data_IF_639623487672
#
_entry.id   IF_639623487672
#
_cell.length_a   1.000
_cell.length_b   1.000
_cell.length_c   1.000
_cell.angle_alpha   90.00
_cell.angle_beta   90.00
_cell.angle_gamma   90.00
#
_symmetry.space_group_name_H-M   'P 1'
#
loop_
_entity.id
_entity.type
_entity.pdbx_description
1 polymer ?
#
# COMPACT_ATOMS: atom_id res chain seq x y z
N UNK A 1 -15.13 9.82 -14.83
CA UNK A 1 -13.86 11.04 -14.67
C UNK A 1 -13.76 10.80 -12.58
N UNK A 2 -13.32 10.27 -12.35
CA UNK A 2 -13.48 10.42 -10.71
C UNK A 2 -13.03 11.65 -10.17
N UNK A 3 -14.01 12.61 -9.59
CA UNK A 3 -13.39 13.98 -9.46
C UNK A 3 -12.61 13.61 -7.68
N UNK A 4 -11.96 14.74 -7.35
CA UNK A 4 -11.18 14.56 -6.19
C UNK A 4 -11.87 15.43 -5.41
N UNK A 5 -12.31 14.64 -4.13
CA UNK A 5 -13.50 15.34 -3.25
C UNK A 5 -12.77 16.17 -2.42
N UNK A 6 -13.03 17.98 -2.27
CA UNK A 6 -12.25 18.69 -1.37
C UNK A 6 -13.12 19.20 0.10
N UNK A 7 -12.93 19.26 0.83
CA UNK A 7 -13.47 19.71 2.02
C UNK A 7 -12.68 21.09 2.37
N UNK A 8 -13.15 22.38 2.55
CA UNK A 8 -12.80 23.49 3.20
C UNK A 8 -13.04 23.48 4.40
N UNK A 9 -11.81 24.10 5.22
CA UNK A 9 -11.59 23.74 6.81
C UNK A 9 -10.94 25.18 7.34
N UNK A 10 -11.95 25.90 7.66
CA UNK A 10 -11.29 27.80 7.82
C UNK A 10 -12.08 27.96 9.38
N UNK A 11 -11.13 29.14 9.91
CA UNK A 11 -12.03 29.85 10.43
C UNK A 11 -12.99 31.01 10.23
N UNK A 12 -12.38 31.39 8.99
CA UNK A 12 -12.91 32.68 8.30
C UNK A 12 -13.52 32.31 7.10
N UNK A 13 -15.11 32.54 6.88
CA UNK A 13 -16.07 32.08 6.22
C UNK A 13 -15.97 32.54 4.97
N UNK A 14 -14.70 33.78 4.54
CA UNK A 14 -15.12 34.40 3.29
C UNK A 14 -13.77 34.22 2.67
N UNK A 15 -12.53 33.71 3.30
CA UNK A 15 -11.79 32.61 2.72
C UNK A 15 -12.66 30.98 2.36
N UNK A 16 -13.49 30.44 2.84
CA UNK A 16 -13.77 29.21 2.82
C UNK A 16 -14.62 29.48 1.22
N UNK A 17 -15.57 30.46 1.04
CA UNK A 17 -16.51 31.01 0.23
C UNK A 17 -15.53 31.13 -1.25
N UNK A 18 -14.37 31.70 -0.52
CA UNK A 18 -13.58 31.63 -2.11
C UNK A 18 -12.73 31.23 -2.70
N UNK A 19 -12.04 30.34 -1.35
CA UNK A 19 -11.71 28.60 -2.11
C UNK A 19 -12.59 27.75 -2.86
N UNK A 20 -13.31 27.85 -2.48
CA UNK A 20 -14.87 27.09 -3.04
C UNK A 20 -15.36 27.43 -4.44
N UNK A 21 -15.52 28.78 -4.74
CA UNK A 21 -15.45 29.36 -6.04
C UNK A 21 -14.75 29.29 -6.77
N UNK A 22 -13.23 28.87 -6.18
CA UNK A 22 -12.09 28.69 -7.61
C UNK A 22 -12.04 27.16 -7.90
N UNK A 23 -12.32 26.09 -6.78
CA UNK A 23 -12.04 25.13 -7.10
C UNK A 23 -13.40 24.54 -7.69
N UNK A 24 -14.88 24.76 -7.82
CA UNK A 24 -15.95 24.55 -8.33
C UNK A 24 -15.37 24.58 -10.15
N UNK A 25 -14.89 25.87 -10.64
CA UNK A 25 -14.53 26.07 -11.54
C UNK A 25 -13.59 24.91 -12.37
N UNK A 26 -12.80 24.04 -11.61
CA UNK A 26 -11.79 23.25 -12.09
C UNK A 26 -12.23 22.06 -12.44
N UNK A 27 -12.12 21.60 -13.45
CA UNK A 27 -12.43 19.98 -13.86
C UNK A 27 -11.40 18.93 -13.08
N UNK A 28 -12.22 18.01 -12.78
CA UNK A 28 -12.02 16.89 -12.08
C UNK A 28 -11.75 16.64 -10.16
N UNK A 29 -12.35 18.34 -10.02
CA UNK A 29 -12.50 18.48 -8.08
C UNK A 29 -14.08 18.53 -7.79
N UNK A 30 -14.35 18.00 -6.98
CA UNK A 30 -15.79 18.27 -6.41
C UNK A 30 -15.42 18.59 -4.71
N UNK A 31 -15.73 19.82 -4.92
CA UNK A 31 -15.97 20.39 -3.60
C UNK A 31 -17.02 19.99 -3.07
N UNK A 32 -17.08 19.14 -1.71
CA UNK A 32 -18.10 18.14 -1.06
C UNK A 32 -18.54 18.97 0.45
N UNK A 33 -17.51 20.04 0.87
CA UNK A 33 -18.11 21.02 1.67
C UNK A 33 -17.35 21.60 2.49
N UNK A 34 -17.35 22.80 3.18
CA UNK A 34 -16.76 23.72 3.85
C UNK A 34 -17.35 23.94 5.48
N UNK A 35 -16.42 23.96 5.96
CA UNK A 35 -16.90 24.19 7.68
C UNK A 35 -15.80 24.97 8.35
N UNK A 36 -16.10 25.70 9.84
CA UNK A 36 -15.28 26.07 10.55
C UNK A 36 -15.09 24.51 11.68
N UNK A 37 -13.60 25.24 12.29
CA UNK A 37 -13.14 24.38 13.17
C UNK A 37 -13.64 24.36 14.42
N UNK A 38 -15.19 23.46 14.35
CA UNK A 38 -15.53 23.09 15.43
C UNK A 38 -16.17 21.42 15.16
N UNK A 39 -16.03 20.86 16.70
CA UNK A 39 -16.18 19.38 16.47
C UNK A 39 -17.50 18.95 15.81
N UNK A 40 -18.62 19.42 15.43
CA UNK A 40 -19.38 18.95 14.44
C UNK A 40 -19.08 18.68 13.06
N UNK A 41 -17.86 19.38 12.55
CA UNK A 41 -17.37 19.80 11.43
C UNK A 41 -16.01 18.24 11.44
N UNK A 42 -15.65 17.91 12.62
CA UNK A 42 -14.62 16.89 12.26
C UNK A 42 -15.93 15.76 12.09
N UNK A 43 -16.77 15.24 13.06
CA UNK A 43 -17.74 14.37 12.96
C UNK A 43 -18.03 14.06 11.33
N UNK A 44 -18.66 15.40 10.32
CA UNK A 44 -18.96 15.30 9.37
C UNK A 44 -17.71 15.00 8.46
N UNK A 45 -16.58 15.04 8.72
CA UNK A 45 -15.43 15.20 8.34
C UNK A 45 -15.02 13.49 7.77
N UNK A 46 -15.11 13.02 8.99
CA UNK A 46 -15.50 11.43 9.15
C UNK A 46 -16.49 10.90 8.29
N UNK A 47 -17.57 10.85 8.28
CA UNK A 47 -18.80 10.46 7.83
C UNK A 47 -18.30 10.79 6.01
N UNK A 48 -18.22 12.30 5.83
CA UNK A 48 -17.68 12.38 4.01
C UNK A 48 -16.50 11.58 3.43
N UNK A 49 -15.17 11.40 4.61
CA UNK A 49 -13.83 11.06 3.83
C UNK A 49 -13.48 11.67 2.63
N UNK A 50 -13.07 13.01 2.98
CA UNK A 50 -12.83 13.69 1.71
C UNK A 50 -11.42 13.40 1.59
N UNK A 51 -10.98 13.62 0.05
CA UNK A 51 -9.55 13.49 0.00
C UNK A 51 -8.19 14.20 -0.09
N UNK A 52 -8.92 15.60 0.13
CA UNK A 52 -8.07 16.76 0.97
C UNK A 52 -9.00 17.42 1.48
N UNK A 53 -8.12 18.09 2.67
CA UNK A 53 -8.71 19.16 3.82
C UNK A 53 -7.71 20.02 2.99
N UNK A 54 -8.51 20.93 2.69
CA UNK A 54 -7.92 22.58 2.58
C UNK A 54 -8.05 23.72 3.70
N UNK A 55 -6.64 24.18 4.13
CA UNK A 55 -7.04 24.62 5.85
C UNK A 55 -6.80 25.67 5.31
N UNK A 56 -7.66 27.16 5.96
CA UNK A 56 -7.33 28.41 5.67
C UNK A 56 -6.77 28.68 7.18
N UNK A 57 -5.66 29.19 7.59
CA UNK A 57 -5.24 29.32 9.42
C UNK A 57 -3.40 29.84 8.98
N UNK A 58 -3.21 30.80 9.70
CA UNK A 58 -1.77 31.14 10.01
C UNK A 58 -1.34 30.74 11.61
N UNK A 59 0.04 30.97 11.63
CA UNK A 59 0.87 30.43 12.94
C UNK A 59 0.62 29.45 13.36
N UNK A 60 0.57 29.55 14.84
CA UNK A 60 0.08 28.51 15.69
C UNK A 60 -1.78 27.92 15.72
N UNK A 61 -2.26 28.65 15.00
CA UNK A 61 -3.15 28.26 15.10
C UNK A 61 -3.61 26.96 13.76
N UNK A 62 -2.54 27.07 12.39
CA UNK A 62 -2.52 26.02 11.40
C UNK A 62 -1.67 24.82 11.67
N UNK A 63 -0.84 25.18 13.11
CA UNK A 63 -0.05 23.91 13.63
C UNK A 63 -0.70 23.15 14.65
N UNK A 64 -1.66 23.90 15.39
CA UNK A 64 -2.70 23.34 16.38
C UNK A 64 -3.77 22.23 15.57
N UNK A 65 -4.52 22.88 14.37
CA UNK A 65 -5.29 22.27 13.26
C UNK A 65 -4.57 21.48 12.75
N UNK A 66 -3.15 21.63 11.90
CA UNK A 66 -3.21 20.23 11.79
C UNK A 66 -3.08 18.82 12.09
N UNK A 67 -2.57 19.47 13.78
CA UNK A 67 -2.13 18.07 14.72
C UNK A 67 -3.47 17.51 15.35
N UNK A 68 -4.25 18.37 15.59
CA UNK A 68 -5.79 17.69 15.49
C UNK A 68 -6.28 16.74 14.13
N UNK A 69 -6.39 17.63 13.00
CA UNK A 69 -6.50 16.26 11.56
C UNK A 69 -6.30 15.38 11.17
N UNK A 70 -4.55 15.10 11.76
CA UNK A 70 -3.85 14.09 11.84
C UNK A 70 -4.39 13.03 12.97
N UNK A 71 -4.75 13.45 13.97
CA UNK A 71 -5.30 12.81 15.21
C UNK A 71 -6.82 12.09 14.65
N UNK A 72 -7.54 12.84 14.39
CA UNK A 72 -8.87 12.60 13.87
C UNK A 72 -9.15 11.91 12.35
N UNK A 73 -7.92 12.24 11.13
CA UNK A 73 -8.43 11.59 10.32
C UNK A 73 -6.99 11.40 9.82
N UNK A 74 -6.84 9.76 10.37
CA UNK A 74 -4.99 9.51 9.77
C UNK A 74 -5.10 9.08 7.98
N UNK A 75 -3.96 9.55 7.70
CA UNK A 75 -3.86 9.41 6.03
C UNK A 75 -4.44 10.66 5.44
N UNK A 76 -5.45 11.79 5.73
CA UNK A 76 -5.68 12.59 5.12
C UNK A 76 -4.65 13.67 4.45
N UNK A 77 -4.90 13.88 3.32
CA UNK A 77 -3.80 14.85 2.59
C UNK A 77 -4.86 16.31 2.80
N UNK A 78 -3.46 17.24 3.62
CA UNK A 78 -3.94 17.85 4.26
C UNK A 78 -3.12 19.42 3.35
N UNK A 79 -3.63 20.35 2.71
CA UNK A 79 -3.16 21.33 2.07
C UNK A 79 -3.46 22.72 2.80
N UNK A 80 -2.28 23.45 4.13
CA UNK A 80 -2.55 24.30 4.19
C UNK A 80 -2.41 25.85 3.09
N UNK A 81 -3.45 26.57 3.48
CA UNK A 81 -3.08 28.11 2.73
C UNK A 81 -2.32 29.10 3.61
N UNK A 82 -2.01 29.57 4.11
CA UNK A 82 -1.30 30.63 4.66
C UNK A 82 -1.93 31.93 4.45
N UNK A 83 -2.75 32.44 5.33
CA UNK A 83 -3.62 33.60 5.15
C UNK A 83 -2.71 34.89 5.08
N UNK A 84 -1.62 35.03 5.57
CA UNK A 84 -1.12 36.12 5.78
C UNK A 84 0.80 36.24 5.13
N UNK A 85 0.82 35.61 4.20
CA UNK A 85 1.64 35.23 3.16
C UNK A 85 1.50 34.40 1.89
N UNK A 86 -0.02 34.00 1.76
CA UNK A 86 -0.45 33.73 0.49
C UNK A 86 0.19 32.35 0.00
N UNK A 87 1.00 31.36 0.85
CA UNK A 87 2.11 30.16 0.29
C UNK A 87 0.83 28.99 0.95
N UNK A 88 1.37 28.33 -0.19
CA UNK A 88 0.21 26.89 -0.31
C UNK A 88 1.18 26.08 0.29
N UNK A 89 0.80 25.38 1.59
CA UNK A 89 2.18 24.23 2.35
C UNK A 89 1.46 22.84 2.32
N UNK A 90 1.91 21.45 1.54
CA UNK A 90 1.16 20.40 1.56
C UNK A 90 2.02 19.08 2.92
N UNK A 91 0.73 18.84 3.35
CA UNK A 91 1.19 17.64 4.77
C UNK A 91 0.73 16.78 4.73
N UNK A 92 1.27 15.21 4.81
CA UNK A 92 1.26 14.40 5.15
C UNK A 92 1.50 13.10 6.51
N UNK A 93 0.72 12.73 6.69
CA UNK A 93 0.87 11.94 7.94
C UNK A 93 1.01 10.90 7.63
N UNK A 94 2.42 10.49 8.00
CA UNK A 94 3.15 8.97 7.36
C UNK A 94 4.48 8.84 9.03
N UNK A 95 3.31 7.74 9.73
CA UNK A 95 3.97 7.47 10.43
C UNK A 95 5.23 6.05 10.06
N UNK A 96 6.67 6.40 10.21
CA UNK A 96 7.42 5.54 10.05
C UNK A 96 8.29 5.10 10.87
N UNK A 97 8.43 3.71 11.48
CA UNK A 97 9.57 3.05 12.74
C UNK A 97 10.93 4.04 11.95
N UNK A 98 11.49 3.99 12.28
CA UNK A 98 13.86 4.19 11.99
C UNK A 98 14.50 3.66 12.61
N UNK A 99 14.93 2.79 12.36
CA UNK A 99 16.12 1.61 12.76
C UNK A 99 16.93 2.05 12.45
N UNK A 100 17.62 2.34 10.70
CA UNK A 100 18.65 2.64 9.91
C UNK A 100 18.62 3.37 9.37
N UNK A 101 19.47 4.09 9.30
CA UNK A 101 19.61 5.55 8.54
C UNK A 101 18.93 5.31 6.66
N UNK A 102 18.86 3.97 6.20
CA UNK A 102 18.21 3.56 5.06
C UNK A 102 16.64 4.03 5.08
N UNK A 103 16.10 3.88 6.36
CA UNK A 103 14.93 4.18 6.87
C UNK A 103 14.18 5.76 6.31
N UNK A 104 15.32 6.65 6.90
CA UNK A 104 15.19 8.06 6.56
C UNK A 104 15.42 8.28 5.39
N UNK A 105 16.29 7.79 5.05
CA UNK A 105 16.76 7.57 3.25
C UNK A 105 15.18 6.93 2.57
N UNK A 106 14.45 6.51 2.94
CA UNK A 106 13.42 6.10 2.59
C UNK A 106 12.42 6.88 2.34
N UNK A 107 11.82 7.54 3.87
CA UNK A 107 11.41 8.87 4.46
C UNK A 107 11.64 9.86 3.15
N UNK A 108 12.48 10.03 3.11
CA UNK A 108 13.36 11.40 2.22
C UNK A 108 12.67 10.78 0.50
N UNK A 109 12.85 10.31 0.05
CA UNK A 109 13.01 9.43 -0.87
C UNK A 109 11.57 9.57 -1.66
N UNK A 110 10.47 8.98 -0.47
CA UNK A 110 9.15 8.86 -0.95
C UNK A 110 8.42 10.13 -1.43
N UNK A 111 7.81 9.60 -2.57
CA UNK A 111 7.00 11.21 -3.40
C UNK A 111 5.96 12.20 -1.98
N UNK A 112 6.30 13.54 -2.18
CA UNK A 112 5.06 13.97 -1.47
C UNK A 112 3.74 14.13 -2.21
N UNK A 113 3.44 13.17 -2.61
CA UNK A 113 2.27 13.77 -3.77
C UNK A 113 1.05 12.54 -4.12
N UNK A 114 0.15 12.67 -3.93
CA UNK A 114 -1.06 11.91 -3.67
C UNK A 114 -1.32 11.23 -5.22
N UNK A 115 -1.98 9.60 -5.63
CA UNK A 115 -2.72 9.00 -6.81
C UNK A 115 -3.69 9.71 -6.84
N UNK A 116 -3.85 9.63 -8.58
CA UNK A 116 -5.17 9.95 -9.12
C UNK A 116 -6.12 9.34 -9.32
N UNK A 117 -7.29 9.73 -10.24
CA UNK A 117 -8.27 9.27 -10.05
C UNK A 117 -8.29 7.70 -9.95
N UNK A 118 -9.12 7.78 -8.86
CA UNK A 118 -9.17 5.68 -8.16
C UNK A 118 -10.43 5.20 -8.76
N UNK A 119 -9.99 4.05 -9.42
CA UNK A 119 -10.94 2.94 -10.13
C UNK A 119 -11.86 2.23 -8.68
N UNK A 120 -13.29 3.42 -9.14
CA UNK A 120 -14.32 2.46 -7.83
C UNK A 120 -14.41 1.25 -8.42
N UNK A 121 -14.32 0.79 -9.66
CA UNK A 121 -14.23 -0.79 -10.01
C UNK A 121 -13.39 -1.39 -10.29
N UNK A 122 -12.91 -2.52 -10.24
CA UNK A 122 -12.00 -3.53 -11.63
C UNK A 122 -12.17 -4.58 -11.54
N UNK A 123 -11.66 -5.01 -12.92
CA UNK A 123 -11.49 -6.67 -13.31
C UNK A 123 -9.89 -6.59 -13.35
N UNK A 124 -10.06 -8.16 -12.46
CA UNK A 124 -8.86 -8.35 -12.50
C UNK A 124 -9.02 -9.96 -13.26
N UNK A 125 -7.99 -9.79 -13.93
CA UNK A 125 -8.02 -11.54 -14.79
C UNK A 125 -6.82 -12.06 -14.41
N UNK A 126 -6.59 -12.98 -13.24
CA UNK A 126 -5.56 -13.69 -12.81
C UNK A 126 -5.12 -14.47 -13.22
N UNK A 127 -3.97 -14.99 -13.55
CA UNK A 127 -3.05 -16.31 -14.19
C UNK A 127 -2.43 -16.81 -13.65
N UNK A 128 -3.05 -18.44 -13.37
CA UNK A 128 -2.86 -19.32 -11.94
C UNK A 128 -1.93 -20.22 -12.24
N UNK A 129 -1.17 -20.76 -11.82
CA UNK A 129 -0.08 -22.13 -11.56
C UNK A 129 -0.17 -22.28 -10.46
N UNK A 130 -0.61 -23.59 -9.79
CA UNK A 130 -0.61 -24.23 -8.54
C UNK A 130 -1.88 -23.59 -7.51
N UNK A 131 -1.62 -23.62 -6.32
CA UNK A 131 -2.47 -23.81 -4.83
C UNK A 131 -2.94 -22.18 -4.37
N UNK A 132 -0.91 -21.68 -4.68
CA UNK A 132 -0.59 -20.72 -3.68
C UNK A 132 -1.21 -19.26 -4.69
N UNK A 133 -1.33 -19.44 -6.14
CA UNK A 133 -1.93 -18.73 -6.89
C UNK A 133 -3.46 -18.47 -6.33
N UNK A 134 -3.62 -19.40 -6.26
CA UNK A 134 -5.53 -19.66 -6.14
C UNK A 134 -5.62 -19.53 -4.81
N UNK A 135 -5.34 -19.54 -4.04
CA UNK A 135 -5.23 -18.88 -2.77
C UNK A 135 -4.91 -17.41 -2.62
N UNK A 136 -4.22 -17.01 -3.25
CA UNK A 136 -4.08 -15.55 -3.55
C UNK A 136 -5.81 -15.05 -4.26
N UNK A 137 -5.97 -15.62 -5.44
CA UNK A 137 -7.06 -15.59 -6.21
C UNK A 137 -8.43 -15.14 -5.53
N UNK A 138 -8.98 -16.32 -4.19
CA UNK A 138 -9.74 -16.82 -3.49
C UNK A 138 -9.80 -15.41 -1.97
N UNK A 139 -8.23 -14.67 -1.59
CA UNK A 139 -8.38 -14.13 -0.98
C UNK A 139 -8.73 -12.33 -1.00
N UNK A 140 -8.00 -12.50 -2.50
CA UNK A 140 -8.74 -11.13 -2.86
C UNK A 140 -10.24 -11.31 -3.44
N UNK A 141 -10.97 -12.36 -3.72
CA UNK A 141 -12.13 -12.24 -3.84
C UNK A 141 -13.50 -11.81 -2.51
N UNK A 142 -12.44 -13.23 -1.26
CA UNK A 142 -13.43 -13.10 0.06
C UNK A 142 -13.05 -11.17 0.93
N UNK A 143 -11.75 -10.41 0.14
CA UNK A 143 -11.42 -9.35 0.90
C UNK A 143 -11.64 -8.60 0.44
N UNK A 144 -11.58 -8.17 -0.84
CA UNK A 144 -11.60 -6.96 -1.78
C UNK A 144 -12.93 -6.10 -2.19
N UNK A 145 -12.33 -4.96 -2.01
CA UNK A 145 -13.61 -4.15 -2.67
C UNK A 145 -14.83 -4.75 -3.45
N UNK A 146 -16.19 -4.58 -2.77
CA UNK A 146 -17.19 -4.74 -3.73
C UNK A 146 -17.62 -4.65 -4.93
N UNK A 147 -17.00 -4.07 -5.62
CA UNK A 147 -16.87 -3.08 -6.95
C UNK A 147 -15.41 -3.91 -7.90
N UNK A 148 -14.87 -4.82 -7.21
CA UNK A 148 -14.16 -6.07 -8.14
C UNK A 148 -14.72 -6.92 -8.50
N UNK A 149 -14.22 -7.45 -9.89
CA UNK A 149 -14.19 -8.80 -10.06
C UNK A 149 -12.44 -9.72 -10.21
N UNK A 150 -13.05 -11.06 -10.02
CA UNK A 150 -11.68 -11.55 -10.15
C UNK A 150 -12.08 -13.00 -10.74
N UNK A 151 -11.77 -12.79 -12.05
CA UNK A 151 -11.54 -14.19 -13.24
C UNK A 151 -10.00 -14.40 -12.63
N UNK A 152 -10.11 -16.05 -13.02
CA UNK A 152 -9.12 -16.72 -12.86
C UNK A 152 -8.77 -17.94 -13.97
N UNK A 153 -7.46 -17.49 -14.56
CA UNK A 153 -7.34 -18.95 -15.98
C UNK A 153 -6.01 -19.58 -15.36
N UNK A 154 -5.96 -21.24 -15.59
CA UNK A 154 -4.38 -21.50 -15.54
C UNK A 154 -4.30 -22.40 -16.87
N UNK A 155 -3.04 -21.86 -17.04
CA UNK A 155 -2.30 -22.62 -18.09
C UNK A 155 -2.30 -23.63 -18.07
N UNK A 156 -2.38 -24.52 -19.49
CA UNK A 156 -1.95 -26.01 -19.60
C UNK A 156 -0.64 -26.30 -19.10
N UNK A 157 -0.32 -27.74 -19.29
CA UNK A 157 0.99 -27.87 -19.34
C UNK A 157 1.82 -26.98 -20.10
N UNK A 158 2.90 -26.58 -20.11
CA UNK A 158 4.17 -25.84 -21.04
C UNK A 158 5.08 -26.08 -20.99
N UNK A 159 5.65 -26.42 -22.15
CA UNK A 159 7.11 -26.50 -22.21
C UNK A 159 7.94 -25.56 -21.62
N UNK A 160 9.32 -25.82 -21.13
CA UNK A 160 10.22 -25.16 -20.74
C UNK A 160 10.84 -24.26 -21.82
N UNK A 161 10.67 -24.06 -22.45
CA UNK A 161 10.60 -23.02 -23.83
C UNK A 161 9.62 -22.83 -24.49
N UNK A 162 9.10 -21.65 -24.94
CA UNK A 162 7.95 -21.43 -25.50
C UNK A 162 8.53 -20.37 -27.21
N UNK A 163 8.50 -21.35 -28.56
CA UNK A 163 8.54 -20.97 -29.40
C UNK A 163 7.79 -19.81 -30.02
N UNK A 164 6.47 -20.42 -29.96
CA UNK A 164 4.90 -19.57 -29.97
C UNK A 164 3.92 -19.25 -29.47
N UNK A 165 4.48 -18.28 -27.90
CA UNK A 165 3.41 -18.05 -26.96
C UNK A 165 1.71 -18.32 -27.23
N UNK A 166 1.72 -17.95 -28.75
CA UNK A 166 0.09 -17.82 -28.83
C UNK A 166 -0.49 -18.82 -29.08
N UNK A 167 -0.11 -20.56 -28.91
CA UNK A 167 -1.09 -21.39 -29.11
C UNK A 167 -1.41 -21.73 -27.88
N UNK A 168 -0.65 -21.70 -26.70
CA UNK A 168 -0.71 -21.92 -25.40
C UNK A 168 -1.68 -20.89 -24.80
N UNK A 169 -2.23 -19.68 -25.36
CA UNK A 169 -3.27 -18.77 -24.72
C UNK A 169 -4.66 -19.28 -24.60
N UNK A 170 -5.43 -19.07 -23.76
CA UNK A 170 -7.31 -19.41 -23.43
C UNK A 170 -7.46 -18.68 -24.82
N UNK A 171 -8.78 -19.50 -25.25
CA UNK A 171 -9.81 -19.54 -26.24
C UNK A 171 -10.60 -17.76 -25.95
N UNK A 172 -10.75 -18.04 -24.93
CA UNK A 172 -11.18 -16.25 -24.35
C UNK A 172 -10.67 -15.58 -23.35
N UNK A 173 -10.54 -14.44 -23.46
CA UNK A 173 -9.32 -13.42 -22.50
C UNK A 173 -10.76 -12.54 -22.36
N UNK A 174 -11.49 -12.45 -20.75
CA UNK A 174 -12.25 -11.38 -20.51
C UNK A 174 -11.55 -9.99 -20.77
N UNK A 175 -12.13 -8.81 -21.25
CA UNK A 175 -11.69 -7.66 -20.48
C UNK A 175 -11.69 -7.82 -18.66
N UNK A 176 -10.04 -7.02 -18.94
CA UNK A 176 -9.53 -6.82 -17.72
C UNK A 176 -9.09 -5.21 -17.61
N UNK A 177 -8.97 -5.01 -16.27
CA UNK A 177 -8.31 -3.17 -15.87
C UNK A 177 -6.93 -4.01 -15.39
N UNK A 178 -6.68 -4.71 -14.73
CA UNK A 178 -5.23 -5.22 -14.10
C UNK A 178 -5.43 -6.85 -14.70
N UNK A 179 -4.25 -7.15 -15.27
CA UNK A 179 -3.35 -8.73 -14.81
C UNK A 179 -3.19 -8.84 -13.94
N UNK A 180 -3.48 -9.75 -12.69
CA UNK A 180 -2.42 -10.32 -11.76
C UNK A 180 -2.08 -11.63 -12.16
N UNK A 181 -0.44 -11.76 -12.58
CA UNK A 181 0.46 -12.93 -13.16
C UNK A 181 0.96 -13.91 -12.26
N UNK A 182 0.05 -14.69 -11.98
CA UNK A 182 0.49 -16.09 -10.41
C UNK A 182 1.31 -16.90 -11.42
N UNK A 183 1.92 -16.82 -11.68
CA UNK A 183 2.64 -18.05 -12.39
C UNK A 183 3.82 -18.38 -11.58
N UNK A 184 4.19 -20.14 -11.90
CA UNK A 184 4.77 -20.56 -11.14
C UNK A 184 6.64 -21.15 -11.91
N UNK A 185 6.26 -20.57 -12.97
CA UNK A 185 7.29 -20.86 -13.96
C UNK A 185 7.67 -19.92 -15.31
N UNK A 186 8.89 -19.71 -15.65
CA UNK A 186 8.99 -18.90 -16.74
C UNK A 186 8.33 -18.64 -18.41
N UNK A 187 7.95 -20.07 -18.54
CA UNK A 187 6.97 -20.31 -19.80
C UNK A 187 5.34 -19.60 -19.37
N UNK A 188 5.05 -19.70 -18.36
CA UNK A 188 3.90 -19.06 -17.54
C UNK A 188 3.70 -17.26 -18.03
N UNK A 189 5.16 -17.00 -17.73
CA UNK A 189 5.34 -15.37 -17.70
C UNK A 189 5.53 -14.81 -19.30
N UNK A 190 6.01 -15.60 -19.79
CA UNK A 190 5.74 -15.28 -21.45
C UNK A 190 4.85 -15.26 -21.89
N UNK A 191 3.28 -15.38 -21.72
CA UNK A 191 1.87 -15.65 -22.32
C UNK A 191 1.34 -14.49 -21.89
N UNK A 192 2.05 -13.53 -20.48
CA UNK A 192 1.53 -12.22 -19.98
C UNK A 192 1.73 -11.16 -21.31
N UNK A 193 2.29 -10.71 -22.01
CA UNK A 193 1.94 -9.58 -22.63
C UNK A 193 0.90 -9.94 -24.33
N UNK A 194 0.61 -11.25 -24.63
CA UNK A 194 -0.17 -11.72 -25.36
C UNK A 194 -1.84 -11.48 -24.45
N UNK A 195 -1.76 -11.97 -23.31
CA UNK A 195 -2.73 -12.23 -22.67
C UNK A 195 -3.62 -10.30 -22.44
N UNK A 196 -2.26 -9.76 -21.64
CA UNK A 196 -2.64 -7.87 -22.01
C UNK A 196 -3.54 -7.41 -22.97
N UNK A 197 -2.51 -7.57 -24.12
CA UNK A 197 -3.25 -7.24 -25.75
C UNK A 197 -4.66 -7.68 -25.68
N UNK A 198 -5.00 -8.93 -25.34
CA UNK A 198 -6.23 -9.43 -25.81
C UNK A 198 -7.28 -9.09 -24.44
N UNK A 199 -6.93 -8.63 -23.18
CA UNK A 199 -7.61 -8.24 -22.11
C UNK A 199 -8.12 -7.15 -22.25
N UNK A 200 -7.03 -5.87 -23.01
CA UNK A 200 -7.26 -4.44 -23.30
C UNK A 200 -6.89 -3.92 -21.75
N UNK A 201 -5.83 -4.80 -20.92
CA UNK A 201 -5.49 -4.12 -19.86
C UNK A 201 -4.90 -2.80 -19.83
N UNK A 202 -4.55 -2.30 -18.36
CA UNK A 202 -4.07 -0.99 -18.26
C UNK A 202 -2.80 -1.29 -16.89
N UNK A 203 -2.98 -2.34 -16.43
CA UNK A 203 -1.67 -2.35 -15.55
C UNK A 203 -1.30 -3.94 -15.75
N UNK A 204 -0.18 -4.41 -14.94
CA UNK A 204 -0.10 -5.81 -14.41
C UNK A 204 1.00 -6.00 -13.51
N UNK A 205 0.54 -6.54 -11.95
CA UNK A 205 0.93 -6.83 -10.96
C UNK A 205 1.91 -8.56 -11.22
N UNK A 206 3.22 -8.40 -11.45
CA UNK A 206 3.70 -9.68 -11.90
C UNK A 206 4.49 -10.21 -10.68
N UNK A 207 4.63 -10.75 -9.29
CA UNK A 207 5.24 -10.33 -8.51
C UNK A 207 6.29 -11.76 -8.79
N UNK A 208 7.48 -11.67 -8.05
CA UNK A 208 8.39 -12.15 -7.52
C UNK A 208 9.15 -12.70 -6.21
N UNK A 209 8.10 -14.06 -5.65
CA UNK A 209 8.00 -14.55 -4.69
C UNK A 209 9.38 -15.81 -4.87
N UNK A 210 9.72 -16.05 -6.10
CA UNK A 210 10.76 -17.04 -6.31
C UNK A 210 11.30 -16.83 -7.87
N UNK A 211 12.29 -16.47 -7.72
CA UNK A 211 13.36 -15.86 -8.48
C UNK A 211 13.64 -17.05 -10.24
N UNK A 212 13.32 -18.46 -9.88
CA UNK A 212 13.05 -19.17 -10.62
C UNK A 212 12.14 -18.96 -11.89
N UNK A 213 10.64 -18.84 -11.22
CA UNK A 213 9.28 -18.50 -11.89
C UNK A 213 10.05 -17.23 -12.53
N UNK A 214 10.28 -15.81 -12.49
CA UNK A 214 10.54 -14.88 -12.93
C UNK A 214 11.96 -14.76 -13.00
N UNK A 215 12.99 -14.82 -13.40
CA UNK A 215 14.24 -14.47 -13.62
C UNK A 215 13.99 -13.10 -14.42
N UNK A 216 15.55 -12.25 -13.78
CA UNK A 216 15.69 -11.08 -14.55
C UNK A 216 15.91 -11.06 -15.73
N UNK A 217 16.11 -11.56 -16.33
CA UNK A 217 16.54 -11.66 -17.80
C UNK A 217 14.78 -11.40 -18.55
N UNK A 218 14.08 -12.31 -17.62
CA UNK A 218 12.41 -12.15 -18.50
C UNK A 218 12.04 -11.03 -18.05
N UNK A 219 12.08 -10.10 -16.57
CA UNK A 219 11.35 -9.18 -16.13
C UNK A 219 11.84 -8.02 -16.88
N UNK A 220 13.37 -7.77 -17.11
CA UNK A 220 13.31 -6.71 -18.47
C UNK A 220 13.08 -7.16 -19.87
N UNK A 221 12.65 -8.34 -20.45
CA UNK A 221 12.15 -8.41 -21.36
C UNK A 221 10.24 -7.98 -21.12
N UNK A 222 9.80 -8.43 -20.23
CA UNK A 222 8.14 -8.49 -20.20
C UNK A 222 8.55 -6.89 -19.85
N UNK A 223 8.60 -6.16 -19.25
CA UNK A 223 9.14 -4.77 -18.70
C UNK A 223 9.10 -3.98 -20.29
N UNK A 224 10.20 -4.08 -21.59
CA UNK A 224 10.04 -3.39 -22.47
C UNK A 224 8.98 -3.79 -23.59
N UNK A 225 8.17 -5.11 -23.04
CA UNK A 225 6.67 -5.80 -24.25
C UNK A 225 5.86 -4.84 -23.73
N UNK A 226 5.54 -4.87 -22.48
CA UNK A 226 4.48 -4.36 -22.19
C UNK A 226 4.56 -2.91 -22.19
N UNK A 227 5.86 -2.08 -22.07
CA UNK A 227 5.81 -0.81 -22.35
C UNK A 227 5.82 -0.48 -23.34
N UNK A 228 5.18 -1.15 -24.30
CA UNK A 228 5.28 -0.82 -26.23
C UNK A 228 4.02 -1.18 -26.46
N UNK A 229 3.28 -1.46 -25.10
CA UNK A 229 1.83 -2.16 -25.60
C UNK A 229 0.88 -0.54 -24.65
N UNK A 230 1.83 0.07 -23.84
CA UNK A 230 1.40 1.47 -23.42
C UNK A 230 1.02 0.96 -21.87
N UNK A 231 0.99 -0.26 -21.29
CA UNK A 231 0.40 -0.86 -20.08
C UNK A 231 1.86 -1.13 -19.51
N UNK A 232 1.38 -0.68 -17.92
CA UNK A 232 2.95 0.17 -16.82
C UNK A 232 2.03 -1.51 -16.48
N UNK A 233 3.91 -2.26 -15.88
CA UNK A 233 3.86 -3.42 -15.13
C UNK A 233 4.85 -3.51 -13.61
N UNK A 234 4.68 -3.63 -12.89
CA UNK A 234 5.32 -3.71 -11.36
C UNK A 234 5.86 -5.24 -11.34
N UNK A 235 6.74 -5.63 -10.36
CA UNK A 235 7.59 -6.74 -10.43
C UNK A 235 7.81 -6.66 -8.91
N UNK A 236 6.81 -6.87 -7.69
CA UNK A 236 7.45 -6.61 -6.15
C UNK A 236 7.63 -8.00 -6.10
N UNK A 237 8.74 -7.65 -5.10
CA UNK A 237 9.98 -8.58 -4.62
C UNK A 237 10.51 -8.80 -3.18
N UNK A 238 9.51 -9.65 -2.27
CA UNK A 238 8.43 -10.61 -2.33
C UNK A 238 7.42 -9.85 -3.07
N UNK A 239 5.86 -10.41 -3.07
CA UNK A 239 4.87 -9.71 -3.51
C UNK A 239 4.54 -8.63 -2.55
N UNK A 240 4.09 -9.09 -0.88
CA UNK A 240 4.41 -7.93 -0.25
C UNK A 240 5.04 -6.57 0.15
N UNK A 241 6.17 -6.67 -1.35
CA UNK A 241 6.59 -5.42 -0.62
C UNK A 241 6.06 -4.44 -1.63
N UNK A 242 4.96 -4.50 -1.96
CA UNK A 242 4.21 -4.23 -2.75
C UNK A 242 3.31 -3.10 -2.18
N UNK A 243 2.93 -1.45 -2.35
CA UNK A 243 2.80 -0.21 -1.55
C UNK A 243 2.24 0.12 -3.03
N UNK A 244 0.91 1.72 -2.44
CA UNK A 244 0.79 2.32 -3.17
C UNK A 244 1.28 3.27 -4.28
N UNK A 245 2.28 3.65 -3.62
CA UNK A 245 3.44 4.45 -3.98
C UNK A 245 4.66 3.96 -4.42
N UNK A 246 4.90 2.50 -4.51
CA UNK A 246 5.64 1.65 -5.37
C UNK A 246 6.11 0.31 -4.57
N UNK A 247 7.26 -0.51 -4.94
CA UNK A 247 7.16 -1.62 -4.86
C UNK A 247 8.82 -2.08 -4.78
N UNK A 248 9.44 -3.31 -4.05
CA UNK A 248 10.02 -3.92 -3.73
C UNK A 248 11.00 -2.83 -2.23
N UNK A 249 12.40 -3.37 -2.08
CA UNK A 249 12.61 -2.98 -0.81
C UNK A 249 14.23 -2.41 -0.80
N UNK A 250 14.76 -1.69 0.39
CA UNK A 250 16.04 -1.24 0.37
C UNK A 250 16.52 -0.79 -0.73
N UNK A 251 17.68 -0.23 -1.49
CA UNK A 251 18.50 0.04 -2.61
C UNK A 251 17.71 -0.20 -3.69
N UNK A 252 16.68 -1.05 -4.02
CA UNK A 252 16.04 -1.52 -5.21
C UNK A 252 14.73 -1.24 -5.28
N UNK A 253 14.04 -0.36 -4.36
CA UNK A 253 12.84 0.48 -4.22
C UNK A 253 12.61 1.20 -5.46
N UNK A 254 11.60 0.65 -6.26
CA UNK A 254 10.92 1.62 -7.60
C UNK A 254 9.23 2.11 -7.04
N UNK A 255 9.64 3.90 -7.48
CA UNK A 255 8.31 3.99 -7.39
C UNK A 255 7.87 3.89 -8.45
N UNK A 256 5.75 3.94 -8.41
CA UNK A 256 5.04 3.45 -8.99
C UNK A 256 3.75 4.43 -8.40
N UNK A 257 3.05 4.70 -9.90
CA UNK A 257 1.91 5.68 -9.44
C UNK A 257 1.43 5.71 -10.82
N UNK A 258 0.72 4.26 -10.79
CA UNK A 258 -0.42 3.89 -11.82
C UNK A 258 -1.61 3.74 -10.80
N UNK A 259 -2.92 4.60 -10.70
CA UNK A 259 -4.20 3.87 -10.18
C UNK A 259 -4.90 2.77 -10.55
N UNK A 260 -4.66 1.98 -11.10
CA UNK A 260 -4.79 0.32 -11.38
C UNK A 260 -3.88 -0.32 -10.08
N UNK A 261 -2.51 -0.01 -9.65
CA UNK A 261 -1.61 -0.64 -9.24
C UNK A 261 -1.48 -0.42 -7.74
N UNK A 262 -2.08 1.01 -7.20
CA UNK A 262 -1.92 1.70 -6.67
C UNK A 262 -3.71 1.05 -5.29
N UNK A 263 -4.83 1.19 -6.59
CA UNK A 263 -5.84 0.55 -6.08
C UNK A 263 -5.62 -0.51 -5.30
N UNK A 264 -5.17 -1.94 -5.66
CA UNK A 264 -4.51 -2.74 -5.71
C UNK A 264 -3.84 -2.78 -4.29
N UNK A 265 -3.18 -2.07 -4.39
CA UNK A 265 -1.78 -1.97 -3.35
C UNK A 265 -2.38 -0.83 -2.22
N UNK A 266 -3.76 -0.64 -2.18
CA UNK A 266 -4.30 -0.15 -0.87
C UNK A 266 -4.90 -1.13 -0.32
N UNK A 267 -5.75 -2.35 -0.60
CA UNK A 267 -5.83 -3.69 0.14
C UNK A 267 -4.88 -4.67 0.36
N UNK A 268 -4.03 -4.78 -0.80
CA UNK A 268 -2.86 -6.51 -0.79
C UNK A 268 -1.84 -5.71 -1.46
N UNK A 269 -0.87 -6.06 -0.03
CA UNK A 269 0.27 -5.76 -0.43
C UNK A 269 1.24 -5.90 0.90
N UNK A 270 2.61 -4.82 1.06
CA UNK A 270 2.91 -4.89 2.47
C UNK A 270 2.29 -4.73 3.53
N UNK A 271 2.14 -5.33 4.76
CA UNK A 271 0.99 -5.64 5.56
C UNK A 271 0.74 -4.22 6.83
N UNK A 272 -0.43 -3.55 6.93
CA UNK A 272 -1.03 -2.97 7.58
C UNK A 272 -1.77 -3.25 8.55
N UNK A 273 -1.79 -2.51 10.28
CA UNK A 273 -2.42 -3.26 11.10
C UNK A 273 -3.11 -1.74 11.62
N UNK A 274 -4.15 -2.13 12.08
CA UNK A 274 -4.71 -1.20 13.25
C UNK A 274 -4.69 -1.94 14.50
N UNK A 275 -3.88 -2.14 15.73
CA UNK A 275 -3.58 -3.03 16.45
C UNK A 275 -4.65 -2.20 18.01
N UNK A 276 -5.72 -2.78 18.90
CA UNK A 276 -6.04 -2.52 20.06
C UNK A 276 -5.49 -3.14 20.94
N UNK A 277 -4.88 -2.63 22.20
CA UNK A 277 -4.56 -3.04 23.47
C UNK A 277 -5.39 -3.04 24.97
N UNK A 278 -5.24 -3.82 25.57
CA UNK A 278 -5.80 -3.32 26.81
C UNK A 278 -4.87 -3.83 28.14
N UNK A 279 -4.59 -3.45 29.15
CA UNK A 279 -3.63 -4.25 29.89
C UNK A 279 -2.70 -4.71 29.75
N UNK A 280 -1.95 -4.14 28.49
CA UNK A 280 -0.71 -4.52 27.78
C UNK A 280 -0.91 -5.64 27.27
N UNK A 281 -2.51 -6.47 26.53
CA UNK A 281 -2.50 -7.52 25.77
C UNK A 281 -3.16 -7.03 24.63
N UNK A 282 -2.77 -7.52 23.07
CA UNK A 282 -3.89 -7.30 21.97
C UNK A 282 -4.96 -7.85 22.27
N UNK A 283 -6.41 -6.99 22.08
CA UNK A 283 -7.90 -7.53 22.19
C UNK A 283 -7.97 -7.62 20.92
N UNK A 284 -7.77 -6.56 19.73
CA UNK A 284 -8.23 -6.70 18.37
C UNK A 284 -7.57 -5.95 17.39
N UNK A 285 -7.19 -6.83 16.33
CA UNK A 285 -6.24 -6.90 15.22
C UNK A 285 -6.62 -6.30 13.97
N UNK A 286 -7.59 -5.11 13.33
CA UNK A 286 -7.40 -5.04 12.28
C UNK A 286 -6.81 -5.19 11.39
N UNK A 287 -7.38 -5.67 10.01
CA UNK A 287 -6.39 -5.75 9.14
C UNK A 287 -6.47 -4.69 7.65
N UNK A 288 -5.93 -3.54 7.87
CA UNK A 288 -6.09 -2.40 7.12
C UNK A 288 -5.86 -2.94 5.51
N UNK A 289 -4.26 -3.46 5.52
CA UNK A 289 -4.27 -3.72 4.24
C UNK A 289 -3.56 -5.52 4.54
N UNK A 290 -4.03 -6.44 3.45
CA UNK A 290 -3.44 -7.97 3.87
C UNK A 290 -2.40 -7.92 2.86
N UNK A 291 -1.46 -8.78 3.28
CA UNK A 291 -0.48 -9.79 2.08
C UNK A 291 -2.02 -9.96 0.80
N UNK A 292 -1.24 -10.33 -0.19
CA UNK A 292 -1.89 -10.72 -1.33
C UNK A 292 -2.48 -12.65 -1.21
N UNK A 293 -1.34 -13.05 -0.41
CA UNK A 293 -1.81 -14.31 -0.20
C UNK A 293 -2.51 -14.69 1.14
N UNK A 294 -2.99 -13.39 2.12
CA UNK A 294 -3.95 -13.88 3.11
C UNK A 294 -3.19 -13.75 4.34
N UNK A 295 -1.36 -13.90 4.50
CA UNK A 295 -0.85 -13.98 5.95
C UNK A 295 -1.00 -12.95 6.53
N UNK A 296 -0.99 -11.47 6.28
CA UNK A 296 -1.87 -10.33 7.70
C UNK A 296 -2.66 -11.01 8.27
N UNK A 297 -3.97 -11.21 7.48
CA UNK A 297 -4.91 -12.06 8.15
C UNK A 297 -4.32 -13.21 9.19
N UNK A 298 -4.09 -13.92 8.40
CA UNK A 298 -3.75 -15.12 9.05
C UNK A 298 -2.86 -15.11 10.63
N UNK A 299 -1.75 -14.06 10.50
CA UNK A 299 -1.17 -13.66 12.01
C UNK A 299 -1.87 -12.87 12.82
N UNK A 300 -3.01 -11.47 12.35
CA UNK A 300 -3.77 -10.94 13.21
C UNK A 300 -4.94 -11.76 13.81
N UNK A 301 -5.29 -12.72 13.40
CA UNK A 301 -6.22 -14.15 14.41
C UNK A 301 -5.78 -14.48 15.21
N UNK A 302 -4.17 -14.71 15.06
CA UNK A 302 -3.39 -15.21 16.07
C UNK A 302 -2.60 -14.12 17.58
N UNK A 303 -2.34 -12.96 17.22
CA UNK A 303 -1.87 -11.79 18.01
C UNK A 303 -2.86 -11.56 18.68
N UNK A 304 -4.47 -12.21 18.21
CA UNK A 304 -5.12 -11.68 19.93
C UNK A 304 -4.89 -12.52 20.84
N UNK A 305 -5.03 -11.94 22.19
CA UNK A 305 -4.45 -12.62 23.45
C UNK A 305 -3.38 -12.57 23.51
N UNK A 306 -2.25 -12.12 22.69
CA UNK A 306 -0.66 -11.74 22.84
C UNK A 306 0.01 -10.76 23.67
N UNK A 307 0.33 -10.84 24.48
CA UNK A 307 1.23 -9.25 25.25
C UNK A 307 1.82 -8.84 24.40
N UNK A 308 1.62 -7.29 24.41
CA UNK A 308 2.14 -6.58 23.44
C UNK A 308 3.80 -6.60 23.30
N UNK A 309 4.29 -6.93 24.47
CA UNK A 309 5.90 -6.84 24.35
C UNK A 309 6.30 -8.26 23.32
N UNK A 310 5.35 -9.00 23.46
CA UNK A 310 5.46 -10.86 22.65
C UNK A 310 5.14 -10.55 21.07
N UNK A 311 4.19 -9.25 20.91
CA UNK A 311 3.30 -9.47 19.65
C UNK A 311 4.57 -9.71 18.26
N UNK A 312 5.62 -8.46 17.90
CA UNK A 312 6.81 -8.55 17.09
C UNK A 312 7.54 -9.72 17.10
N UNK A 313 7.86 -10.69 18.31
CA UNK A 313 8.37 -11.70 18.00
C UNK A 313 7.35 -12.79 17.74
N UNK A 314 6.25 -13.21 18.12
CA UNK A 314 5.48 -13.77 17.79
C UNK A 314 4.37 -13.43 16.52
N UNK A 315 4.75 -11.90 15.66
CA UNK A 315 4.02 -12.07 14.32
C UNK A 315 4.87 -13.00 13.37
N UNK A 316 6.64 -13.02 13.23
CA UNK A 316 7.31 -13.78 13.11
C UNK A 316 6.91 -15.13 12.93
N UNK A 317 6.73 -15.90 14.01
CA UNK A 317 6.58 -17.22 14.07
C UNK A 317 5.50 -17.46 13.67
N UNK A 318 4.74 -16.47 13.52
CA UNK A 318 3.33 -17.10 13.00
C UNK A 318 3.25 -16.75 11.02
N UNK A 319 3.97 -15.72 11.02
CA UNK A 319 4.36 -15.68 9.56
C UNK A 319 4.92 -17.11 9.17
N UNK A 320 6.04 -17.37 9.81
CA UNK A 320 6.79 -18.44 9.64
C UNK A 320 5.70 -20.06 9.61
N UNK A 321 4.97 -20.29 10.02
CA UNK A 321 4.11 -21.13 10.40
C UNK A 321 2.75 -20.87 9.16
N UNK A 322 2.73 -19.81 8.54
CA UNK A 322 2.07 -19.83 7.38
C UNK A 322 2.73 -20.20 5.95
N UNK A 323 1.70 -21.09 5.14
CA UNK A 323 2.56 -21.57 3.40
C UNK A 323 2.68 -20.26 3.16
N UNK A 324 3.79 -19.40 3.29
CA UNK A 324 4.29 -18.40 2.82
C UNK A 324 4.71 -19.13 0.79
N UNK A 325 4.32 -18.18 0.05
CA UNK A 325 5.10 -18.61 -1.61
C UNK A 325 6.35 -18.08 -1.63
N UNK A 326 7.39 -17.05 -0.83
CA UNK A 326 8.28 -16.04 -0.93
C UNK A 326 9.59 -17.37 -0.72
N UNK A 327 10.09 -17.68 -1.52
CA UNK A 327 11.47 -18.48 -1.91
C UNK A 327 12.79 -18.21 -0.17
N UNK A 328 12.83 -19.57 0.00
CA UNK A 328 14.04 -19.44 0.63
C UNK A 328 15.38 -19.34 -0.03
N UNK A 329 15.76 -19.22 -1.12
CA UNK A 329 16.89 -19.25 -2.00
C UNK A 329 17.55 -17.58 -1.46
N UNK A 330 18.79 -17.50 -1.25
CA UNK A 330 19.12 -15.99 -1.20
C UNK A 330 19.22 -15.51 -2.21
N UNK A 331 18.68 -14.10 -2.39
CA UNK A 331 18.73 -13.43 -3.33
C UNK A 331 19.79 -12.40 -3.43
N UNK A 332 21.06 -12.54 -4.08
CA UNK A 332 22.39 -12.12 -4.12
C UNK A 332 22.50 -10.29 -4.17
N UNK A 333 21.37 -10.15 -4.54
CA UNK A 333 21.16 -8.46 -4.43
C UNK A 333 20.69 -8.07 -3.26
N UNK A 334 20.03 -8.90 -3.13
CA UNK A 334 19.15 -8.19 -1.55
C UNK A 334 19.87 -8.75 -0.44
N UNK A 335 21.11 -9.83 -0.31
CA UNK A 335 21.52 -10.51 0.31
C UNK A 335 21.06 -10.63 1.81
N UNK A 336 19.73 -11.57 1.81
CA UNK A 336 18.75 -12.72 2.20
C UNK A 336 18.21 -13.46 1.62
N UNK A 337 16.69 -14.20 2.16
CA UNK A 337 15.61 -14.90 1.32
C UNK A 337 14.61 -13.80 1.62
N UNK A 338 13.83 -14.44 0.60
CA UNK A 338 12.63 -13.43 -0.11
C UNK A 338 11.31 -13.95 1.26
N UNK A 339 11.84 -15.41 1.89
CA UNK A 339 10.81 -15.94 3.19
C UNK A 339 10.98 -14.63 4.44
N UNK A 340 12.19 -14.34 4.60
CA UNK A 340 12.97 -13.71 5.81
C UNK A 340 12.46 -12.12 5.67
N UNK A 341 12.79 -11.68 4.51
CA UNK A 341 12.25 -10.52 3.97
C UNK A 341 10.76 -9.90 4.32
N UNK A 342 9.88 -11.02 4.06
CA UNK A 342 8.60 -10.90 3.86
C UNK A 342 8.31 -11.14 5.09
N UNK A 343 8.77 -11.66 6.42
CA UNK A 343 8.91 -12.18 7.74
C UNK A 343 9.07 -10.55 8.30
N UNK A 344 10.25 -10.15 8.10
CA UNK A 344 10.41 -8.80 8.42
C UNK A 344 9.67 -7.58 8.51
N UNK A 345 9.14 -7.88 7.24
CA UNK A 345 7.93 -6.39 6.69
C UNK A 345 6.47 -7.06 7.76
N UNK A 346 6.07 -8.23 8.16
CA UNK A 346 5.17 -8.85 8.76
C UNK A 346 5.42 -7.88 10.33
N UNK A 347 6.34 -8.34 10.67
CA UNK A 347 7.38 -8.01 12.28
C UNK A 347 7.25 -6.31 12.36
N UNK A 348 7.70 -6.24 11.13
CA UNK A 348 7.57 -4.28 10.76
C UNK A 348 6.39 -3.57 10.92
N UNK A 349 5.23 -4.06 10.67
CA UNK A 349 3.75 -3.60 10.18
C UNK A 349 3.33 -3.81 12.12
N UNK A 350 3.86 -5.09 12.31
CA UNK A 350 2.83 -5.02 14.04
C UNK A 350 3.86 -4.09 14.75
N UNK A 351 4.94 -3.55 14.56
CA UNK A 351 6.16 -2.82 15.24
C UNK A 351 5.94 -1.39 15.44
N UNK A 352 4.96 -1.05 14.48
CA UNK A 352 5.08 0.47 13.89
C UNK A 352 3.33 0.29 14.94
N UNK A 353 2.83 -0.87 15.28
CA UNK A 353 1.52 -0.28 16.24
C UNK A 353 1.56 -0.46 17.45
N UNK A 354 2.22 -1.12 17.92
CA UNK A 354 2.91 -1.92 19.62
C UNK A 354 4.34 -1.15 19.79
N UNK A 355 4.64 -0.41 19.20
CA UNK A 355 6.33 0.49 19.91
C UNK A 355 5.58 1.83 20.62
N UNK A 356 4.67 2.46 20.27
CA UNK A 356 3.78 3.45 21.39
C UNK A 356 3.32 3.22 22.40
N UNK A 357 3.20 1.65 22.50
CA UNK A 357 2.33 1.27 23.37
C UNK A 357 3.42 0.47 25.00
N UNK A 358 4.38 0.40 24.04
CA UNK A 358 5.14 -0.52 25.09
C UNK A 358 5.97 1.07 26.06
N UNK A 359 6.09 0.16 27.57
CA UNK A 359 6.81 1.69 28.13
C UNK A 359 8.47 2.07 27.62
N UNK A 360 8.13 3.31 27.31
CA UNK A 360 9.48 3.63 26.63
C UNK A 360 10.36 3.43 28.09
N UNK A 361 11.66 2.67 27.82
CA UNK A 361 12.56 2.24 28.04
C UNK A 361 13.05 3.40 28.73
N UNK A 362 12.99 3.65 30.16
CA UNK A 362 13.55 5.32 30.87
C UNK A 362 14.87 5.79 30.68
N UNK A 363 14.94 6.32 30.15
CA UNK A 363 15.74 6.98 29.32
C UNK A 363 17.38 6.18 30.59
N UNK A 364 18.32 5.50 29.73
CA UNK A 364 19.65 5.35 30.62
C UNK A 364 20.12 6.79 31.00
N UNK A 365 19.64 7.40 31.99
CA UNK A 365 20.35 8.22 32.62
C UNK A 365 22.11 7.75 32.55
N UNK A 366 23.16 8.21 32.17
CA UNK A 366 24.47 7.94 31.92
C UNK A 366 24.45 8.11 33.47
N UNK A 367 25.20 6.81 34.11
CA UNK A 367 25.48 7.07 35.60
C UNK A 367 26.86 7.95 35.33
N UNK A 368 26.80 9.35 36.13
CA UNK A 368 28.12 10.22 35.58
C UNK A 368 27.64 11.77 35.39
N UNK A 369 26.43 11.92 35.97
CA UNK A 369 26.85 13.70 36.17
C UNK A 369 25.90 14.16 37.51
N UNK A 370 27.27 14.14 38.21
CA UNK A 370 26.34 15.11 39.65
C UNK A 370 25.46 16.36 39.09
N UNK A 371 24.78 16.57 39.52
CA UNK A 371 24.40 18.09 39.77
C UNK A 371 24.94 18.76 41.05
N UNK A 372 25.91 19.15 40.44
CA UNK A 372 26.70 20.09 41.25
C UNK A 372 25.86 21.81 41.36
N UNK A 373 25.59 22.10 42.54
CA UNK A 373 24.39 23.51 43.08
C UNK A 373 24.93 24.52 41.95
#
# INVERSE_FOLDING_TARGET
MHSCRVFVLTAHPLFAEGVETLLRGQPGLEVVGAGSVAPETFDHLREILPDVVVVGASGGEQESLLSRLFQELPGVKVVALNLDDNRIRIYYHQTKVGRQVEDLVEAIRQPLEWGGPRPATMRIFAIVQGRYGQRIVENIRAFGPQGWTVESWRPPDLPAVLDDPGHYLPLHVPPADLILALGESPATAQLIPDIVRRADARAVIAPVDHLAWLPEGLIRQLQERLRRLGVEAVFPRPFCSLTEDGYNLRHQRVVCSNPWISEFARHFGRPVFRIHCEDGVVKAVEVERDAACGCARFVAERLVGVPVEEAVHQAGLYHHHYPCLAGMTIERSLGDTLLHLSGQLMRQAVEVEVAPLLPRAAYLVPKGRSETR
#
